data_IF_234151976640
#
_entry.id   IF_234151976640
#
_cell.length_a   1.000
_cell.length_b   1.000
_cell.length_c   1.000
_cell.angle_alpha   90.00
_cell.angle_beta   90.00
_cell.angle_gamma   90.00
#
_symmetry.space_group_name_H-M   'P 1'
#
loop_
_entity.id
_entity.type
_entity.pdbx_description
1 polymer ?
#
# COMPACT_ATOMS: atom_id res chain seq x y z
N UNK A 1 -12.45 -14.38 16.54
CA UNK A 1 -13.77 -14.34 15.69
C UNK A 1 -13.53 -13.37 14.78
N UNK A 2 -13.62 -13.20 13.67
CA UNK A 2 -13.16 -12.31 12.35
C UNK A 2 -14.41 -12.04 12.15
N UNK A 3 -14.70 -10.45 12.09
CA UNK A 3 -15.58 -9.61 11.84
C UNK A 3 -16.18 -10.01 10.49
N UNK A 4 -17.16 -9.92 9.79
CA UNK A 4 -17.77 -10.69 8.55
C UNK A 4 -17.40 -9.41 7.75
N UNK A 5 -17.05 -8.17 8.14
CA UNK A 5 -16.95 -6.40 7.53
C UNK A 5 -15.13 -6.16 7.08
N UNK A 6 -14.37 -6.94 7.78
CA UNK A 6 -13.15 -6.36 7.42
C UNK A 6 -13.07 -6.24 5.41
N UNK A 7 -11.89 -5.95 4.73
CA UNK A 7 -11.57 -5.51 3.79
C UNK A 7 -10.23 -5.32 3.52
N UNK A 8 -9.74 -5.73 2.59
CA UNK A 8 -8.85 -5.43 2.36
C UNK A 8 -8.37 -5.21 0.76
N UNK A 9 -7.87 -3.99 1.18
CA UNK A 9 -7.79 -3.22 -0.67
C UNK A 9 -6.40 -2.66 -0.88
N UNK A 10 -6.00 -2.96 -1.99
CA UNK A 10 -4.64 -3.13 -2.85
C UNK A 10 -4.88 -2.26 -3.64
N UNK A 11 -3.66 -0.57 -3.89
CA UNK A 11 -3.77 0.51 -4.66
C UNK A 11 -2.42 0.68 -5.37
N UNK A 12 -2.44 0.74 -6.91
CA UNK A 12 -0.90 0.23 -7.07
C UNK A 12 -0.51 2.01 -7.62
N UNK A 13 0.77 2.25 -7.52
CA UNK A 13 1.62 2.99 -7.93
C UNK A 13 2.88 2.82 -9.09
N UNK A 14 2.59 3.33 -10.27
CA UNK A 14 4.40 3.43 -11.18
C UNK A 14 4.80 4.37 -10.50
N UNK A 15 5.98 3.82 -10.29
CA UNK A 15 6.81 4.75 -9.92
C UNK A 15 7.81 5.03 -11.48
N UNK A 16 7.99 6.57 -11.83
CA UNK A 16 8.73 7.20 -13.70
C UNK A 16 10.03 5.64 -13.36
N UNK A 17 9.46 5.78 -14.77
CA UNK A 17 11.14 4.35 -15.14
C UNK A 17 12.37 4.56 -15.70
N UNK A 18 12.46 5.79 -15.99
CA UNK A 18 13.68 6.74 -16.13
C UNK A 18 14.44 7.65 -15.19
N UNK A 19 13.73 7.30 -14.08
CA UNK A 19 14.57 8.00 -12.54
C UNK A 19 14.48 7.15 -11.51
N UNK A 20 15.98 7.23 -10.85
CA UNK A 20 15.91 6.52 -9.09
C UNK A 20 15.26 7.70 -8.19
N UNK A 21 14.71 6.90 -7.51
CA UNK A 21 14.00 7.68 -6.57
C UNK A 21 14.79 7.02 -4.91
N UNK A 22 14.49 7.66 -3.85
CA UNK A 22 15.23 7.42 -2.31
C UNK A 22 13.68 7.49 -1.75
N UNK A 23 13.00 6.55 -1.24
CA UNK A 23 12.22 6.88 -0.68
C UNK A 23 13.07 6.70 1.20
N UNK A 24 12.53 8.20 1.58
CA UNK A 24 13.45 8.69 2.99
C UNK A 24 11.90 8.62 4.29
N UNK A 25 10.86 8.73 4.00
CA UNK A 25 10.28 8.51 4.79
C UNK A 25 8.29 8.60 4.56
N UNK A 26 8.13 8.20 6.12
CA UNK A 26 6.34 7.46 5.52
C UNK A 26 5.46 8.71 6.12
N UNK A 27 4.15 9.10 5.58
CA UNK A 27 3.64 10.04 6.88
C UNK A 27 2.58 9.10 7.10
N UNK A 28 1.47 8.54 6.96
CA UNK A 28 0.28 7.91 7.26
C UNK A 28 -1.06 9.07 7.62
N UNK A 29 -2.06 8.97 6.73
CA UNK A 29 -3.21 10.12 6.77
C UNK A 29 -3.92 9.09 7.35
N UNK A 30 -4.01 8.04 8.50
CA UNK A 30 -4.99 6.95 8.63
C UNK A 30 -4.88 7.58 10.43
N UNK A 31 -6.31 6.54 10.60
CA UNK A 31 -6.65 6.34 12.01
C UNK A 31 -7.26 5.22 12.54
N UNK A 32 -6.69 4.76 13.64
CA UNK A 32 -6.99 3.29 13.85
C UNK A 32 -8.79 3.36 13.85
N UNK A 33 -9.76 3.95 13.56
CA UNK A 33 -11.09 4.15 13.77
C UNK A 33 -11.45 3.50 12.49
N UNK A 34 -10.41 3.33 11.48
CA UNK A 34 -10.80 2.93 9.99
C UNK A 34 -9.57 2.18 9.40
N UNK A 35 -8.89 2.26 9.77
CA UNK A 35 -7.89 1.21 9.46
C UNK A 35 -7.30 0.05 10.60
N UNK A 36 -7.02 -1.10 10.31
CA UNK A 36 -6.17 -1.75 11.50
C UNK A 36 -4.82 -1.93 11.19
N UNK A 37 -4.88 -1.48 9.91
CA UNK A 37 -2.78 -2.00 9.52
C UNK A 37 -3.12 -1.67 7.87
N UNK A 38 -1.62 -1.18 7.99
CA UNK A 38 -1.33 -0.62 6.15
C UNK A 38 -0.19 -1.13 5.79
N UNK A 39 0.09 -1.66 4.74
CA UNK A 39 1.19 -2.26 4.42
C UNK A 39 1.84 -1.93 2.46
N UNK A 40 3.02 -1.17 2.30
CA UNK A 40 3.29 -0.50 1.68
C UNK A 40 4.74 -2.00 0.96
N UNK A 41 4.06 -2.96 -0.32
CA UNK A 41 4.48 -3.33 -1.06
C UNK A 41 5.51 -2.51 -1.76
N UNK A 42 6.74 -2.84 -2.39
CA UNK A 42 7.55 -2.95 -3.42
C UNK A 42 6.94 -3.83 -4.79
N UNK A 43 6.79 -3.80 -5.63
CA UNK A 43 6.77 -5.01 -6.92
C UNK A 43 7.58 -4.93 -7.69
N UNK A 44 7.78 -5.83 -9.11
CA UNK A 44 8.47 -5.64 -10.06
C UNK A 44 7.15 -5.19 -11.09
N UNK A 45 5.84 -6.38 -10.68
CA UNK A 45 4.67 -5.77 -11.38
C UNK A 45 3.69 -6.06 -10.34
N UNK A 46 2.74 -5.47 -10.07
CA UNK A 46 1.34 -5.19 -9.62
C UNK A 46 0.29 -6.64 -9.44
N UNK A 47 -0.41 -6.50 -9.09
CA UNK A 47 -1.26 -7.69 -9.15
C UNK A 47 -2.31 -7.54 -9.51
N UNK A 48 -2.73 -6.89 -9.78
CA UNK A 48 -4.10 -6.31 -10.62
C UNK A 48 -3.16 -4.79 -11.27
N UNK A 49 -3.70 -3.93 -12.56
CA UNK A 49 -3.45 -2.90 -13.22
C UNK A 49 -5.11 -2.08 -13.10
N UNK A 50 -5.81 -2.48 -11.98
CA UNK A 50 -7.04 -1.77 -11.92
C UNK A 50 -6.43 -0.99 -10.49
N UNK A 51 -7.31 0.25 -10.53
CA UNK A 51 -7.25 1.33 -9.64
C UNK A 51 -7.45 0.44 -8.11
N UNK A 52 -7.98 0.02 -7.81
CA UNK A 52 -7.91 -0.60 -6.83
C UNK A 52 -8.36 -2.07 -6.85
N UNK A 53 -8.08 -2.87 -6.09
CA UNK A 53 -8.84 -4.90 -6.24
C UNK A 53 -8.51 -4.98 -4.61
N UNK A 54 -9.01 -6.32 -4.11
CA UNK A 54 -8.77 -7.06 -3.21
C UNK A 54 -7.95 -7.70 -3.25
N UNK A 55 -7.06 -7.70 -2.23
CA UNK A 55 -5.80 -7.89 -2.03
C UNK A 55 -5.22 -9.59 -2.00
N UNK A 56 -6.66 -10.22 -1.56
CA UNK A 56 -6.74 -11.78 -1.63
C UNK A 56 -6.32 -12.75 -0.31
N UNK A 57 -5.60 -11.72 0.82
CA UNK A 57 -5.38 -12.29 1.65
C UNK A 57 -6.28 -12.54 2.87
N UNK A 58 -6.28 -13.69 3.30
CA UNK A 58 -7.33 -13.80 4.43
C UNK A 58 -8.56 -13.91 4.60
N UNK A 59 -9.27 -14.06 3.39
CA UNK A 59 -11.22 -14.28 3.01
C UNK A 59 -11.09 -15.48 2.56
N UNK A 60 -11.58 -16.51 3.76
CA UNK A 60 -12.28 -17.15 3.37
C UNK A 60 -13.97 -16.63 2.90
N UNK A 61 -14.75 -16.71 1.45
CA UNK A 61 -16.00 -16.87 0.84
C UNK A 61 -16.66 -15.81 0.94
N UNK A 62 -16.29 -14.14 1.43
CA UNK A 62 -17.11 -13.01 0.38
C UNK A 62 -16.09 -12.61 -0.42
N UNK A 63 -15.96 -12.53 -1.52
CA UNK A 63 -15.33 -11.73 -2.76
C UNK A 63 -16.45 -10.32 -2.72
N UNK A 64 -16.08 -8.99 -2.31
CA UNK A 64 -16.71 -8.23 -2.62
C UNK A 64 -16.64 -7.78 -4.20
N UNK A 65 -18.28 -8.54 -4.85
CA UNK A 65 -17.97 -8.29 -6.48
C UNK A 65 -17.97 -6.74 -7.03
N UNK A 66 -17.51 -6.27 -6.05
CA UNK A 66 -17.20 -4.92 -6.67
C UNK A 66 -16.25 -4.63 -7.13
N UNK A 67 -14.62 -6.06 -6.53
CA UNK A 67 -13.40 -5.82 -7.36
C UNK A 67 -13.24 -6.94 -7.21
N UNK A 68 -12.30 -6.93 -8.53
CA UNK A 68 -11.14 -8.45 -8.95
C UNK A 68 -10.47 -8.70 -7.59
N UNK A 69 -10.53 -9.79 -7.60
CA UNK A 69 -9.12 -10.24 -6.52
C UNK A 69 -7.53 -11.11 -7.16
N UNK A 70 -6.32 -10.26 -6.44
CA UNK A 70 -5.70 -10.50 -6.93
C UNK A 70 -4.25 -10.33 -5.74
N UNK A 71 -2.84 -10.71 -5.77
CA UNK A 71 -2.58 -10.29 -4.34
C UNK A 71 -1.59 -9.41 -4.66
N UNK A 72 -1.04 -8.23 -3.56
CA UNK A 72 -0.75 -7.08 -4.27
C UNK A 72 0.54 -7.11 -5.27
N UNK A 73 1.52 -7.48 -4.83
CA UNK A 73 2.39 -7.97 -6.10
C UNK A 73 1.97 -9.53 -6.93
N UNK A 74 2.35 -9.14 -8.68
CA UNK A 74 2.24 -10.65 -9.03
C UNK A 74 3.84 -11.03 -9.22
N UNK A 75 4.63 -10.11 -8.99
CA UNK A 75 6.40 -10.49 -8.79
C UNK A 75 6.80 -9.72 -8.09
N UNK A 76 7.99 -9.88 -8.10
CA UNK A 76 9.30 -9.12 -7.25
C UNK A 76 8.48 -8.02 -6.27
N UNK A 77 8.25 -9.43 -5.10
CA UNK A 77 6.95 -8.99 -4.06
C UNK A 77 8.20 -8.24 -2.85
N UNK A 78 8.36 -7.26 -1.94
CA UNK A 78 8.66 -7.21 -1.12
C UNK A 78 8.17 -6.05 0.16
N UNK A 79 8.42 -6.33 1.58
CA UNK A 79 7.78 -4.79 2.24
C UNK A 79 8.39 -3.87 2.70
N UNK A 80 7.90 -2.61 2.25
CA UNK A 80 8.85 -1.35 2.28
C UNK A 80 8.53 -0.56 3.41
N UNK A 81 7.60 -1.19 3.81
CA UNK A 81 6.68 -0.25 5.06
C UNK A 81 5.39 -0.92 5.96
N UNK A 82 5.58 -0.91 6.80
CA UNK A 82 4.50 -1.34 8.04
C UNK A 82 3.67 -0.43 8.86
N UNK A 83 2.38 -0.09 9.03
CA UNK A 83 1.73 0.69 9.95
C UNK A 83 0.81 0.06 10.28
N UNK A 84 0.96 0.29 11.79
CA UNK A 84 -0.23 0.10 12.84
C UNK A 84 -0.34 0.81 14.16
N UNK A 85 -1.77 1.23 14.49
CA UNK A 85 -1.89 1.89 16.02
C UNK A 85 -1.53 2.90 16.39
N UNK A 86 -2.05 4.07 15.13
CA UNK A 86 -1.76 5.34 14.93
C UNK A 86 -0.35 5.27 15.21
N UNK A 87 0.76 4.49 14.82
CA UNK A 87 1.90 4.88 14.77
C UNK A 87 2.57 6.74 13.82
N UNK A 88 3.65 6.98 14.07
CA UNK A 88 3.71 8.37 14.07
C UNK A 88 4.61 8.76 12.72
N UNK A 89 4.58 9.24 11.81
CA UNK A 89 5.14 9.39 10.76
C UNK A 89 6.67 8.92 10.96
N UNK A 90 7.54 7.92 9.88
CA UNK A 90 8.99 7.46 9.79
C UNK A 90 9.15 8.23 9.46
N UNK A 91 10.18 9.05 9.49
CA UNK A 91 11.65 9.95 8.71
C UNK A 91 12.65 8.42 8.98
N UNK A 92 13.29 7.85 7.72
CA UNK A 92 14.71 6.98 8.14
C UNK A 92 16.02 8.24 8.29
N UNK A 93 16.47 7.09 9.05
CA UNK A 93 17.62 8.10 9.24
C UNK A 93 18.70 9.30 8.06
N UNK A 94 19.15 10.26 8.87
CA UNK A 94 19.96 10.49 7.40
C UNK A 94 20.85 9.37 6.65
N UNK A 95 21.02 9.82 5.20
CA UNK A 95 21.49 8.66 4.39
C UNK A 95 21.38 7.08 4.41
N UNK A 96 20.17 7.00 4.68
CA UNK A 96 19.32 5.94 4.40
C UNK A 96 17.70 6.15 3.55
N UNK A 97 17.97 4.98 2.30
CA UNK A 97 16.59 5.29 1.45
C UNK A 97 16.47 4.12 0.67
N UNK A 98 15.04 3.71 0.84
CA UNK A 98 14.88 2.62 0.05
C UNK A 98 14.96 2.97 -1.53
N UNK A 99 15.91 2.27 -2.30
CA UNK A 99 15.86 2.93 -3.70
C UNK A 99 14.62 2.20 -4.54
N UNK A 100 14.40 2.75 -5.41
CA UNK A 100 13.11 2.73 -6.51
C UNK A 100 13.37 3.26 -7.42
N UNK A 101 12.28 2.79 -8.94
CA UNK A 101 12.34 3.28 -9.92
C UNK A 101 13.42 2.40 -11.08
N UNK A 102 14.89 3.40 -11.83
CA UNK A 102 15.15 2.75 -12.89
C UNK A 102 16.17 1.70 -12.62
N UNK A 103 17.10 1.70 -11.83
CA UNK A 103 18.14 0.91 -11.27
C UNK A 103 17.76 0.06 -10.22
N UNK A 104 16.25 0.19 -9.74
CA UNK A 104 15.40 -0.93 -8.46
C UNK A 104 15.06 -2.18 -9.38
N UNK A 105 15.13 -3.36 -8.43
CA UNK A 105 13.37 -4.14 -9.12
C UNK A 105 12.32 -3.51 -8.81
N UNK A 106 12.01 -2.40 -8.11
CA UNK A 106 10.73 -1.48 -7.31
C UNK A 106 10.50 -0.88 -8.39
N UNK A 107 9.58 -1.38 -9.24
CA UNK A 107 9.19 -0.68 -9.92
C UNK A 107 8.00 0.09 -10.16
N UNK A 108 7.06 -0.58 -9.02
CA UNK A 108 5.37 -0.31 -8.56
C UNK A 108 5.97 -0.22 -7.05
N UNK A 109 4.66 0.59 -6.33
CA UNK A 109 4.59 0.52 -4.98
C UNK A 109 2.96 0.34 -5.28
N UNK A 110 2.66 -0.93 -3.88
CA UNK A 110 1.97 -1.32 -3.84
C UNK A 110 0.88 -1.22 -2.31
N UNK A 111 -0.28 -0.31 -2.07
CA UNK A 111 -0.37 0.03 -0.52
C UNK A 111 -1.65 -0.84 -0.56
N UNK A 112 -1.53 -1.76 0.34
CA UNK A 112 -2.67 -2.55 1.26
C UNK A 112 -2.77 -2.11 2.12
N UNK A 113 -4.03 -1.16 2.55
CA UNK A 113 -5.14 -1.08 3.66
C UNK A 113 -6.22 -2.33 4.15
N UNK A 114 -5.73 -2.76 4.94
CA UNK A 114 -6.85 -3.41 6.13
C UNK A 114 -7.51 -3.03 6.91
N UNK A 115 -9.23 -2.61 6.22
CA UNK A 115 -9.75 -2.14 6.79
C UNK A 115 -10.79 -2.68 8.04
N UNK A 116 -11.19 -2.10 9.31
CA UNK A 116 -12.23 -2.47 10.41
C UNK A 116 -13.49 -2.83 9.60
N UNK A 117 -14.21 -2.24 8.99
CA UNK A 117 -15.47 -2.31 8.60
C UNK A 117 -15.44 -2.07 6.91
N UNK A 118 -16.51 -2.81 6.14
CA UNK A 118 -17.11 -2.73 4.92
C UNK A 118 -17.73 -1.59 5.02
N UNK A 119 -17.86 -0.43 3.95
CA UNK A 119 -18.58 0.98 3.84
C UNK A 119 -20.12 0.41 3.17
N UNK A 120 -20.69 0.96 3.97
CA UNK A 120 -21.90 1.06 3.65
C UNK A 120 -22.03 1.95 2.41
N UNK A 121 -23.04 1.07 1.45
CA UNK A 121 -23.07 1.44 -0.07
C UNK A 121 -23.36 3.00 -0.33
N UNK A 122 -23.06 3.86 0.41
CA UNK A 122 -22.98 4.98 0.10
C UNK A 122 -21.73 6.41 0.32
N UNK A 123 -21.05 5.69 1.11
CA UNK A 123 -19.92 6.19 1.83
C UNK A 123 -18.77 6.12 1.35
N UNK A 124 -17.85 7.50 0.49
CA UNK A 124 -17.00 7.41 0.08
C UNK A 124 -15.53 7.16 1.14
N UNK A 125 -14.70 5.95 1.40
CA UNK A 125 -13.59 5.98 2.25
C UNK A 125 -13.22 7.69 2.39
N UNK A 126 -13.80 7.91 3.61
CA UNK A 126 -12.40 8.87 4.15
C UNK A 126 -11.17 8.77 3.42
N UNK A 127 -10.38 9.83 3.37
CA UNK A 127 -9.05 9.28 1.90
C UNK A 127 -7.89 8.62 3.31
N UNK A 128 -8.28 7.84 3.48
CA UNK A 128 -6.93 6.86 3.86
C UNK A 128 -5.75 6.83 2.91
N UNK A 129 -4.77 7.24 2.98
CA UNK A 129 -3.46 7.76 2.33
C UNK A 129 -2.41 7.44 3.00
N UNK A 130 -1.14 6.82 2.12
CA UNK A 130 0.41 6.93 2.77
C UNK A 130 1.13 7.82 1.82
N UNK A 131 1.78 8.79 2.41
CA UNK A 131 2.38 9.80 1.58
C UNK A 131 3.58 9.51 1.53
N UNK A 132 4.21 9.09 0.57
CA UNK A 132 5.85 8.34 0.43
C UNK A 132 6.59 9.41 0.45
N UNK A 133 7.58 10.18 1.42
CA UNK A 133 8.68 10.98 0.99
C UNK A 133 9.42 10.42 -0.11
N UNK A 134 10.50 11.11 -0.99
CA UNK A 134 10.90 10.52 -1.79
C UNK A 134 11.90 11.37 -2.04
N UNK A 135 13.56 11.49 -2.44
CA UNK A 135 14.36 12.43 -2.88
C UNK A 135 15.13 11.32 -3.73
N UNK A 136 15.38 12.99 -4.56
CA UNK A 136 16.50 12.01 -5.79
C UNK A 136 17.72 12.89 -5.76
N UNK A 137 18.26 11.84 -5.04
CA UNK A 137 19.92 12.00 -4.46
C UNK A 137 20.52 12.83 -6.17
N UNK A 138 20.20 13.91 -6.38
CA UNK A 138 21.99 14.02 -7.23
C UNK A 138 23.25 14.31 -6.55
N UNK A 139 24.19 13.74 -6.77
CA UNK A 139 25.49 13.91 -6.17
C UNK A 139 25.99 15.14 -6.75
#
# INVERSE_FOLDING_TARGET
MFSKDELYLCTPIRIAPQKNFYVVGFKPNASMHTAHHMLLYGCSQPGSNDSAWSCGEMQSNEIDDRYNTASPCKSGSQIVYAWARDAPRLQLPPDVGFLIGRDSPIKYLVLQVHYMTKFPGKYKANILALTVAVSTITN
#
